data_IF_003967712938
#
_entry.id   IF_003967712938
#
_cell.length_a   1.000
_cell.length_b   1.000
_cell.length_c   1.000
_cell.angle_alpha   90.00
_cell.angle_beta   90.00
_cell.angle_gamma   90.00
#
_symmetry.space_group_name_H-M   'P 1'
#
loop_
_entity.id
_entity.type
_entity.pdbx_description
1 polymer ?
#
# COMPACT_ATOMS: atom_id res chain seq x y z
N UNK A 1 -49.50 28.88 -3.40
CA UNK A 1 -47.93 28.94 -2.69
C UNK A 1 -47.72 27.65 -3.31
N UNK A 2 -46.40 27.44 -4.29
CA UNK A 2 -46.83 26.05 -4.89
C UNK A 2 -45.15 25.75 -4.56
N UNK A 3 -45.24 24.31 -3.90
CA UNK A 3 -43.99 23.56 -3.79
C UNK A 3 -43.32 23.44 -4.88
N UNK A 4 -41.99 24.25 -4.96
CA UNK A 4 -40.74 23.72 -6.08
C UNK A 4 -40.22 22.48 -5.30
N UNK A 5 -40.34 21.95 -5.81
CA UNK A 5 -39.80 20.38 -5.83
C UNK A 5 -38.56 20.75 -5.69
N UNK A 6 -37.40 20.29 -4.79
CA UNK A 6 -35.78 20.33 -4.70
C UNK A 6 -35.75 19.39 -5.79
N UNK A 7 -35.41 20.36 -7.16
CA UNK A 7 -34.72 19.64 -8.50
C UNK A 7 -32.93 19.14 -7.56
N UNK A 8 -33.40 17.47 -7.91
CA UNK A 8 -31.59 16.80 -7.48
C UNK A 8 -30.83 16.82 -8.27
N UNK A 9 -29.49 18.26 -7.95
CA UNK A 9 -28.59 18.18 -8.85
C UNK A 9 -27.60 17.35 -8.88
N UNK A 10 -27.83 16.45 -9.69
CA UNK A 10 -27.38 15.06 -10.00
C UNK A 10 -25.91 14.99 -11.80
N UNK A 11 -25.06 14.89 -10.83
CA UNK A 11 -24.31 15.03 -12.61
C UNK A 11 -24.06 13.59 -13.20
N UNK A 12 -24.19 13.97 -14.64
CA UNK A 12 -24.52 12.99 -15.49
C UNK A 12 -23.01 12.19 -15.33
N UNK A 13 -23.43 10.65 -16.10
CA UNK A 13 -22.77 9.95 -15.57
C UNK A 13 -21.27 10.07 -16.73
N UNK A 14 -21.57 10.90 -17.37
CA UNK A 14 -20.16 11.41 -18.84
C UNK A 14 -19.36 12.12 -17.54
N UNK A 15 -19.82 13.19 -16.96
CA UNK A 15 -19.33 14.40 -15.90
C UNK A 15 -18.35 13.00 -15.07
N UNK A 16 -19.07 12.28 -14.27
CA UNK A 16 -18.04 11.55 -13.30
C UNK A 16 -17.22 10.03 -14.25
N UNK A 17 -17.25 9.86 -15.45
CA UNK A 17 -16.46 9.19 -16.24
C UNK A 17 -15.34 9.59 -16.67
N UNK A 18 -15.48 11.18 -16.85
CA UNK A 18 -14.81 12.08 -17.29
C UNK A 18 -13.13 12.24 -16.15
N UNK A 19 -14.24 12.69 -15.04
CA UNK A 19 -13.30 13.07 -13.87
C UNK A 19 -12.82 11.80 -13.37
N UNK A 20 -13.02 10.45 -13.27
CA UNK A 20 -12.44 9.26 -13.08
C UNK A 20 -11.12 9.08 -14.25
N UNK A 21 -11.65 9.69 -15.34
CA UNK A 21 -10.62 9.41 -16.99
C UNK A 21 -9.09 9.97 -16.41
N UNK A 22 -9.34 11.38 -15.88
CA UNK A 22 -8.42 12.54 -16.13
C UNK A 22 -7.60 11.95 -13.97
N UNK A 23 -8.18 11.76 -12.96
CA UNK A 23 -7.67 11.01 -12.21
C UNK A 23 -6.70 9.38 -12.03
N UNK A 24 -7.23 8.78 -14.06
CA UNK A 24 -6.50 7.42 -14.03
C UNK A 24 -5.60 7.84 -14.78
N UNK A 25 -5.47 9.06 -15.48
CA UNK A 25 -4.66 9.27 -16.43
C UNK A 25 -3.00 9.97 -15.48
N UNK A 26 -3.85 10.64 -14.78
CA UNK A 26 -2.62 11.15 -13.98
C UNK A 26 -2.40 10.40 -13.08
N UNK A 27 -2.44 9.04 -13.00
CA UNK A 27 -2.42 7.89 -11.89
C UNK A 27 -2.33 8.50 -10.31
N UNK A 28 -3.32 9.02 -10.14
CA UNK A 28 -3.27 9.31 -9.03
C UNK A 28 -4.58 8.65 -8.17
N UNK A 29 -5.44 7.71 -9.20
CA UNK A 29 -6.35 6.49 -8.88
C UNK A 29 -5.79 5.23 -7.79
N UNK A 30 -6.43 5.42 -7.01
CA UNK A 30 -5.32 4.03 -5.93
C UNK A 30 -5.12 2.62 -6.67
N UNK A 31 -4.71 1.67 -6.53
CA UNK A 31 -4.58 0.05 -6.47
C UNK A 31 -4.70 -0.14 -5.33
N UNK A 32 -5.47 -0.63 -4.44
CA UNK A 32 -5.00 -1.74 -3.42
C UNK A 32 -5.24 -3.42 -4.03
N UNK A 33 -4.69 -3.54 -4.54
CA UNK A 33 -4.67 -5.23 -5.74
C UNK A 33 -3.79 -5.47 -5.05
N UNK A 34 -3.89 -7.53 -5.14
CA UNK A 34 -2.95 -8.03 -4.78
C UNK A 34 -1.63 -7.86 -6.42
N UNK A 35 -0.44 -8.05 -6.06
CA UNK A 35 0.38 -7.89 -6.75
C UNK A 35 0.18 -9.35 -7.48
N UNK A 36 0.71 -9.41 -8.84
CA UNK A 36 0.17 -10.42 -10.01
C UNK A 36 1.47 -11.17 -9.84
N UNK A 37 2.18 -11.27 -9.27
CA UNK A 37 3.35 -12.35 -9.09
C UNK A 37 3.21 -12.84 -7.81
N UNK A 38 2.74 -12.08 -6.85
CA UNK A 38 1.92 -12.72 -5.44
C UNK A 38 1.42 -13.64 -5.60
N UNK A 39 0.06 -13.23 -6.45
CA UNK A 39 -1.12 -14.13 -6.80
C UNK A 39 -0.58 -15.63 -7.58
N UNK A 40 0.55 -14.94 -8.51
CA UNK A 40 0.69 -16.58 -9.13
C UNK A 40 1.63 -17.61 -8.70
N UNK A 41 2.59 -17.02 -7.70
CA UNK A 41 3.61 -17.97 -7.17
C UNK A 41 3.17 -18.17 -5.75
N UNK A 42 1.93 -17.95 -5.19
CA UNK A 42 1.28 -18.34 -4.45
C UNK A 42 0.29 -19.18 -4.44
N UNK A 43 -0.32 -19.35 -5.72
CA UNK A 43 -1.52 -20.51 -6.51
C UNK A 43 -0.71 -21.51 -6.58
N UNK A 44 -1.94 -22.59 -7.30
CA UNK A 44 -1.51 -23.86 -7.10
C UNK A 44 -0.38 -24.30 -8.09
N UNK A 45 -0.68 -23.56 -9.10
CA UNK A 45 0.29 -23.45 -10.45
C UNK A 45 1.52 -22.57 -9.63
N UNK A 46 1.93 -22.57 -9.20
CA UNK A 46 3.38 -21.76 -8.72
C UNK A 46 4.84 -22.65 -8.54
N UNK A 47 4.37 -23.81 -9.07
CA UNK A 47 6.00 -24.94 -9.43
C UNK A 47 5.64 -24.71 -11.27
N UNK A 48 4.94 -24.74 -11.86
CA UNK A 48 4.75 -24.53 -13.21
C UNK A 48 5.17 -23.06 -13.54
N UNK A 49 4.94 -21.90 -12.53
CA UNK A 49 5.17 -20.62 -13.02
C UNK A 49 6.83 -20.56 -12.91
N UNK A 50 7.07 -21.45 -11.89
CA UNK A 50 8.63 -21.15 -11.25
C UNK A 50 9.33 -21.53 -12.81
N UNK A 51 8.79 -23.10 -13.18
CA UNK A 51 9.53 -23.42 -14.34
C UNK A 51 9.85 -22.85 -15.71
N UNK A 52 8.53 -22.33 -15.97
CA UNK A 52 8.09 -21.38 -16.91
C UNK A 52 9.17 -19.78 -16.72
N UNK A 53 9.56 -19.48 -15.67
CA UNK A 53 10.06 -18.35 -15.35
C UNK A 53 11.80 -18.60 -15.54
N UNK A 54 12.07 -19.71 -15.06
CA UNK A 54 13.48 -20.32 -15.37
C UNK A 54 13.83 -20.49 -16.68
N UNK A 55 13.45 -21.17 -17.34
CA UNK A 55 13.42 -21.49 -18.85
C UNK A 55 13.09 -20.52 -19.69
N UNK A 56 12.20 -19.37 -19.32
CA UNK A 56 11.89 -18.14 -19.97
C UNK A 56 13.69 -17.12 -19.99
N UNK A 57 14.05 -17.43 -18.44
CA UNK A 57 15.61 -16.07 -18.37
C UNK A 57 16.86 -17.26 -19.00
N UNK A 58 16.99 -18.48 -18.81
CA UNK A 58 17.68 -19.06 -19.57
C UNK A 58 17.26 -18.96 -21.17
N UNK A 59 16.48 -18.72 -21.65
CA UNK A 59 16.16 -18.82 -23.61
C UNK A 59 16.87 -17.48 -23.50
N UNK A 60 17.08 -16.36 -23.17
CA UNK A 60 17.70 -15.19 -23.45
C UNK A 60 18.93 -14.77 -23.07
N UNK A 61 19.91 -16.21 -22.70
CA UNK A 61 21.22 -16.54 -22.61
C UNK A 61 22.02 -16.78 -22.98
N UNK A 62 23.05 -16.38 -23.53
CA UNK A 62 24.02 -17.45 -24.25
C UNK A 62 25.01 -18.31 -23.46
N UNK A 63 25.53 -19.78 -24.06
CA UNK A 63 25.88 -20.77 -23.08
C UNK A 63 26.84 -20.44 -21.90
N UNK A 64 27.75 -19.06 -22.06
CA UNK A 64 28.69 -18.79 -20.91
C UNK A 64 27.54 -18.21 -19.91
N UNK A 65 26.44 -17.64 -20.18
CA UNK A 65 25.27 -16.92 -19.16
C UNK A 65 24.75 -17.87 -18.78
N UNK A 66 24.02 -18.73 -19.67
CA UNK A 66 23.38 -20.11 -19.10
C UNK A 66 23.83 -21.42 -17.54
N UNK A 67 25.35 -20.94 -18.09
CA UNK A 67 26.62 -21.64 -17.17
C UNK A 67 26.40 -21.10 -16.24
N UNK A 68 27.00 -19.58 -15.83
CA UNK A 68 26.95 -18.42 -14.48
C UNK A 68 26.14 -18.24 -13.94
N UNK A 69 24.55 -18.87 -14.72
CA UNK A 69 23.63 -18.48 -13.96
C UNK A 69 23.22 -19.71 -12.60
N UNK A 70 23.35 -21.01 -14.16
CA UNK A 70 23.19 -22.01 -12.85
C UNK A 70 24.42 -22.26 -11.48
N UNK A 71 25.38 -22.08 -11.98
CA UNK A 71 27.02 -22.13 -10.83
C UNK A 71 26.12 -20.78 -9.83
N UNK A 72 26.03 -19.77 -10.23
CA UNK A 72 25.77 -18.86 -9.28
C UNK A 72 23.94 -19.50 -8.50
N UNK A 73 22.92 -19.52 -9.14
CA UNK A 73 22.43 -20.62 -8.43
C UNK A 73 22.35 -21.44 -7.42
N UNK A 74 23.25 -22.21 -8.08
CA UNK A 74 23.80 -23.54 -7.19
C UNK A 74 24.54 -23.26 -6.20
N UNK A 75 25.22 -22.24 -5.89
CA UNK A 75 25.67 -21.03 -4.50
C UNK A 75 24.61 -20.83 -3.68
N UNK A 76 23.62 -19.97 -4.10
CA UNK A 76 22.74 -19.15 -3.51
C UNK A 76 21.74 -20.51 -2.82
N UNK A 77 21.78 -21.99 -3.52
CA UNK A 77 21.19 -22.88 -2.79
C UNK A 77 21.64 -23.90 -1.92
N UNK A 78 22.90 -23.31 -1.92
CA UNK A 78 23.59 -23.98 -0.26
C UNK A 78 24.41 -24.75 -1.41
N UNK A 79 24.98 -24.75 -2.30
CA UNK A 79 25.55 -26.00 -2.98
C UNK A 79 24.61 -27.42 -3.98
N UNK A 80 23.25 -27.07 -3.43
CA UNK A 80 22.68 -28.02 -4.12
C UNK A 80 22.13 -27.52 -5.51
N UNK A 81 21.62 -28.50 -6.56
CA UNK A 81 20.88 -28.24 -7.76
C UNK A 81 19.38 -28.17 -7.55
N UNK A 82 18.91 -29.47 -6.60
CA UNK A 82 17.72 -29.25 -6.24
C UNK A 82 17.45 -28.85 -4.99
N UNK A 83 15.83 -28.11 -4.67
CA UNK A 83 15.12 -27.81 -3.80
C UNK A 83 14.34 -28.68 -3.26
N UNK A 84 14.26 -29.25 -1.95
CA UNK A 84 13.67 -29.86 -1.51
C UNK A 84 12.59 -30.15 -0.72
N UNK A 85 12.46 -28.77 0.28
CA UNK A 85 11.46 -28.32 1.18
C UNK A 85 10.54 -27.61 0.08
N UNK A 86 10.40 -28.18 -1.43
CA UNK A 86 9.22 -27.49 -2.50
C UNK A 86 9.63 -26.66 -2.90
N UNK A 87 9.40 -26.27 -4.67
CA UNK A 87 9.40 -25.36 -5.46
C UNK A 87 8.01 -24.76 -5.68
N UNK A 88 7.26 -24.56 -4.08
CA UNK A 88 5.76 -24.55 -4.39
C UNK A 88 5.45 -23.06 -3.33
N UNK A 89 4.60 -22.43 -3.65
CA UNK A 89 3.78 -21.00 -2.69
C UNK A 89 5.23 -20.58 -2.21
N UNK A 90 5.72 -19.88 -1.27
CA UNK A 90 6.39 -18.81 -0.71
C UNK A 90 7.57 -19.27 -1.31
N UNK A 91 7.78 -20.62 -1.29
CA UNK A 91 9.92 -21.09 -1.41
C UNK A 91 9.44 -20.62 -3.32
N UNK A 92 8.64 -21.10 -4.37
CA UNK A 92 8.45 -20.77 -5.30
C UNK A 92 8.74 -19.21 -5.80
N UNK A 93 7.86 -18.43 -4.79
CA UNK A 93 8.22 -17.15 -4.61
C UNK A 93 9.49 -16.40 -4.42
N UNK A 94 10.51 -17.24 -3.66
CA UNK A 94 11.52 -16.90 -2.92
C UNK A 94 12.46 -17.33 -4.06
N UNK A 95 12.77 -18.32 -4.74
CA UNK A 95 13.31 -18.53 -5.74
C UNK A 95 13.34 -17.68 -6.96
N UNK A 96 11.61 -17.40 -7.44
CA UNK A 96 11.58 -16.65 -8.77
C UNK A 96 11.93 -15.31 -8.65
N UNK A 97 12.00 -14.48 -7.32
CA UNK A 97 12.91 -13.06 -6.81
C UNK A 97 14.91 -13.59 -6.88
N UNK A 98 15.38 -14.70 -6.83
CA UNK A 98 16.23 -15.14 -6.71
C UNK A 98 16.99 -15.03 -8.10
N UNK A 99 16.06 -15.57 -9.11
CA UNK A 99 16.48 -16.19 -10.45
C UNK A 99 16.15 -14.68 -10.94
N UNK A 100 15.67 -13.45 -11.02
CA UNK A 100 15.79 -12.16 -11.21
C UNK A 100 16.65 -11.57 -11.25
N UNK A 101 17.26 -11.68 -9.76
CA UNK A 101 18.57 -11.11 -9.28
C UNK A 101 19.92 -11.76 -10.01
N UNK A 102 19.86 -13.27 -9.93
CA UNK A 102 21.24 -13.78 -10.63
C UNK A 102 21.08 -13.50 -12.13
N UNK A 103 19.66 -13.57 -13.11
CA UNK A 103 19.80 -13.42 -14.44
C UNK A 103 20.25 -11.61 -14.42
N UNK A 104 20.11 -10.57 -13.33
CA UNK A 104 20.55 -9.45 -13.77
C UNK A 104 22.11 -9.29 -13.78
N UNK A 105 22.35 -10.12 -12.71
CA UNK A 105 23.87 -10.11 -12.21
C UNK A 105 24.44 -10.20 -13.28
N UNK A 106 24.12 -11.70 -13.87
CA UNK A 106 25.04 -12.52 -15.07
C UNK A 106 24.72 -11.24 -16.43
N UNK A 107 24.03 -10.86 -16.46
CA UNK A 107 23.40 -10.19 -18.17
C UNK A 107 24.41 -8.43 -17.66
N UNK A 108 24.51 -8.04 -16.30
CA UNK A 108 25.22 -7.05 -15.78
C UNK A 108 26.72 -7.24 -15.90
N UNK A 109 27.49 -8.16 -15.94
CA UNK A 109 29.11 -8.75 -16.05
C UNK A 109 29.60 -8.38 -17.13
N UNK A 110 28.76 -7.88 -18.54
CA UNK A 110 29.29 -7.88 -19.54
C UNK A 110 28.50 -6.30 -20.22
N UNK A 111 28.12 -5.42 -19.15
CA UNK A 111 28.21 -4.08 -19.26
C UNK A 111 28.79 -3.41 -18.38
N UNK A 112 30.03 -2.84 -18.41
CA UNK A 112 30.57 -1.86 -17.87
C UNK A 112 30.15 0.03 -18.00
N UNK A 113 29.42 -0.22 -18.69
CA UNK A 113 28.49 1.06 -18.33
C UNK A 113 26.86 0.78 -17.78
N UNK A 114 26.48 0.71 -17.10
CA UNK A 114 25.01 0.93 -16.28
C UNK A 114 25.27 1.38 -14.74
N UNK A 115 24.15 2.44 -15.09
CA UNK A 115 24.34 3.15 -13.58
C UNK A 115 23.90 2.66 -11.97
N UNK A 116 24.24 2.15 -11.22
CA UNK A 116 23.86 1.82 -10.05
C UNK A 116 22.87 2.34 -9.33
N UNK A 117 22.46 3.51 -9.50
CA UNK A 117 21.24 3.77 -9.27
C UNK A 117 19.49 3.57 -9.71
N UNK A 118 20.06 2.70 -11.25
CA UNK A 118 18.71 2.16 -11.22
C UNK A 118 18.23 0.63 -10.59
N UNK A 119 19.66 0.01 -10.14
CA UNK A 119 19.25 -1.09 -9.51
C UNK A 119 19.19 -1.53 -7.92
N UNK A 120 19.66 -0.22 -7.17
CA UNK A 120 18.75 0.40 -5.97
C UNK A 120 17.65 1.01 -5.94
N UNK A 121 16.83 0.74 -6.94
CA UNK A 121 15.08 1.58 -6.99
C UNK A 121 14.26 0.55 -7.14
N UNK A 122 14.45 -0.32 -7.80
CA UNK A 122 13.73 -2.11 -8.29
C UNK A 122 13.75 -2.68 -6.54
N UNK A 123 14.63 -2.83 -5.84
CA UNK A 123 14.60 -3.36 -4.97
C UNK A 123 13.73 -2.70 -3.47
N UNK A 124 13.10 -1.30 -4.20
CA UNK A 124 12.86 -0.23 -2.92
C UNK A 124 10.69 -0.88 -3.20
N UNK A 125 10.41 -1.12 -3.68
CA UNK A 125 9.07 -2.46 -3.99
C UNK A 125 9.22 -3.48 -4.32
N UNK A 126 8.90 -4.41 -3.40
CA UNK A 126 8.70 -5.71 -3.55
C UNK A 126 6.57 -6.35 -3.49
N UNK A 127 6.29 -6.49 -4.37
CA UNK A 127 4.86 -7.53 -4.71
C UNK A 127 3.78 -6.09 -4.28
N UNK A 128 3.99 -4.78 -4.68
CA UNK A 128 3.18 -3.34 -4.35
C UNK A 128 3.71 -2.64 -3.61
N UNK A 129 4.26 -3.80 -2.35
CA UNK A 129 5.16 -3.38 -0.91
C UNK A 129 6.31 -2.65 -0.71
N UNK A 130 6.46 -1.42 -0.32
CA UNK A 130 7.56 -0.53 -0.04
C UNK A 130 8.53 -1.85 1.06
N UNK A 131 10.17 -1.95 0.24
CA UNK A 131 10.84 -2.75 1.43
C UNK A 131 10.85 -1.59 2.38
N UNK A 132 10.65 -0.69 2.91
CA UNK A 132 11.15 0.55 4.09
C UNK A 132 9.92 0.33 4.95
N UNK A 133 8.40 -0.65 4.72
CA UNK A 133 7.34 -0.77 5.39
C UNK A 133 8.01 -2.14 6.53
N UNK A 134 7.57 -2.05 7.45
CA UNK A 134 7.93 -3.01 8.14
C UNK A 134 7.63 -4.49 7.67
N UNK A 135 5.96 -4.27 7.68
CA UNK A 135 5.76 -5.63 6.85
C UNK A 135 6.59 -6.10 5.36
N UNK A 136 6.77 -5.26 4.86
CA UNK A 136 7.64 -5.41 3.40
C UNK A 136 9.34 -5.88 3.56
N UNK A 137 9.64 -5.26 4.73
CA UNK A 137 10.96 -5.90 5.21
C UNK A 137 11.18 -7.20 5.86
N UNK A 138 9.92 -7.20 6.56
CA UNK A 138 9.75 -9.07 7.03
C UNK A 138 9.72 -9.84 5.71
N UNK A 139 9.03 -9.46 4.85
CA UNK A 139 8.80 -10.40 3.77
C UNK A 139 10.20 -10.29 2.84
N UNK A 140 10.33 -9.24 3.08
CA UNK A 140 11.76 -9.36 1.63
C UNK A 140 12.72 -9.91 2.66
N UNK A 141 13.27 -9.94 3.67
CA UNK A 141 13.85 -10.49 5.16
C UNK A 141 14.02 -12.26 4.79
N UNK A 142 12.91 -12.78 4.62
CA UNK A 142 12.06 -14.01 5.04
C UNK A 142 12.33 -14.84 2.96
N UNK A 143 12.10 -13.80 2.37
CA UNK A 143 12.72 -14.01 1.02
C UNK A 143 13.79 -14.25 0.57
N UNK A 144 14.56 -13.53 0.65
CA UNK A 144 16.28 -13.77 0.67
C UNK A 144 16.66 -14.90 1.72
N UNK A 145 16.34 -15.32 2.84
CA UNK A 145 16.57 -16.39 3.50
C UNK A 145 15.86 -17.81 3.14
N UNK A 146 15.59 -17.91 2.14
CA UNK A 146 14.22 -19.22 1.93
C UNK A 146 15.10 -19.95 0.83
N UNK A 147 16.30 -19.56 0.71
CA UNK A 147 17.01 -20.09 -1.12
C UNK A 147 17.70 -21.13 -0.12
N UNK A 148 18.45 -20.53 0.74
CA UNK A 148 19.94 -21.37 1.14
C UNK A 148 19.34 -22.06 2.30
N UNK A 149 18.19 -22.23 2.69
CA UNK A 149 17.04 -23.08 3.44
C UNK A 149 16.30 -24.35 3.35
N UNK A 150 16.59 -23.99 1.74
CA UNK A 150 14.73 -24.86 1.44
C UNK A 150 15.48 -26.37 0.85
N UNK A 151 16.96 -26.54 1.51
CA UNK A 151 17.18 -28.09 1.47
C UNK A 151 17.48 -28.43 2.52
N UNK A 152 17.14 -28.21 3.75
CA UNK A 152 17.32 -28.21 5.67
C UNK A 152 15.87 -27.84 5.66
N UNK A 153 14.86 -29.18 6.25
CA UNK A 153 13.66 -29.33 6.67
C UNK A 153 13.73 -28.63 7.78
N UNK A 154 14.41 -28.59 8.96
CA UNK A 154 14.40 -27.99 10.35
C UNK A 154 14.70 -26.48 9.97
N UNK A 155 15.63 -26.12 9.70
CA UNK A 155 16.05 -24.89 9.29
C UNK A 155 15.17 -24.14 8.66
N UNK A 156 14.52 -24.50 8.02
CA UNK A 156 13.63 -24.20 7.01
C UNK A 156 12.05 -23.97 7.65
N UNK A 157 11.83 -25.09 8.82
CA UNK A 157 10.41 -24.57 9.93
C UNK A 157 11.23 -23.70 10.46
N UNK A 158 12.23 -23.44 11.55
CA UNK A 158 12.90 -22.35 11.99
C UNK A 158 12.47 -21.02 11.48
N UNK A 159 12.90 -20.98 10.48
CA UNK A 159 12.77 -19.73 9.47
C UNK A 159 11.63 -18.67 9.18
N UNK A 160 10.81 -19.98 8.90
CA UNK A 160 9.15 -19.72 9.36
C UNK A 160 8.78 -19.41 9.93
N UNK A 161 8.68 -19.89 10.79
CA UNK A 161 8.08 -19.87 12.55
C UNK A 161 8.75 -18.57 13.26
N UNK A 162 10.07 -18.26 12.97
CA UNK A 162 10.58 -17.05 13.19
C UNK A 162 9.74 -15.91 12.41
N UNK A 163 9.84 -15.63 11.42
CA UNK A 163 8.76 -14.34 10.10
C UNK A 163 7.78 -14.60 10.06
N UNK A 164 7.07 -15.58 10.35
CA UNK A 164 5.57 -15.90 10.86
C UNK A 164 5.10 -15.02 12.05
N UNK A 165 5.76 -15.32 13.17
CA UNK A 165 5.33 -14.70 14.14
C UNK A 165 5.92 -13.40 14.27
N UNK A 166 6.29 -12.94 13.66
CA UNK A 166 6.78 -11.10 13.31
C UNK A 166 6.04 -10.96 12.59
N UNK A 167 5.55 -11.02 11.26
CA UNK A 167 5.04 -10.81 10.43
C UNK A 167 3.39 -10.83 10.72
N UNK A 168 2.79 -11.78 11.60
CA UNK A 168 1.59 -11.80 12.68
C UNK A 168 1.28 -10.80 13.48
N UNK A 169 2.36 -10.15 14.24
CA UNK A 169 2.65 -9.04 15.16
C UNK A 169 2.23 -7.90 14.43
N UNK A 170 3.21 -7.48 13.50
CA UNK A 170 2.99 -6.97 12.16
C UNK A 170 1.90 -6.10 11.87
N UNK A 171 0.96 -7.32 11.90
CA UNK A 171 -0.23 -7.58 10.66
C UNK A 171 -1.52 -6.85 11.37
N UNK A 172 -1.16 -7.54 12.84
CA UNK A 172 -1.94 -7.10 14.11
C UNK A 172 -2.10 -5.53 14.39
N UNK A 173 -0.78 -5.26 14.90
CA UNK A 173 -0.82 -3.35 15.09
C UNK A 173 -0.53 -2.61 13.60
N UNK A 174 -0.57 -3.21 12.28
CA UNK A 174 -1.22 -2.37 11.26
C UNK A 174 -2.16 -2.22 10.88
N UNK A 175 -3.54 -3.68 11.02
CA UNK A 175 -4.70 -3.66 11.37
C UNK A 175 -5.30 -2.39 12.53
N UNK A 176 -4.49 -2.14 13.31
CA UNK A 176 -5.16 -1.11 14.96
C UNK A 176 -4.79 0.25 14.25
N UNK A 177 -3.76 0.23 13.92
CA UNK A 177 -3.30 1.35 13.26
C UNK A 177 -4.34 2.19 11.88
N UNK A 178 -4.72 1.03 11.19
CA UNK A 178 -5.61 1.46 10.36
C UNK A 178 -6.79 1.88 11.03
N UNK A 179 -7.71 1.05 12.01
CA UNK A 179 -8.98 1.03 12.05
C UNK A 179 -9.10 1.56 13.44
N UNK A 180 -8.32 1.58 14.45
CA UNK A 180 -8.53 2.49 15.83
C UNK A 180 -7.66 3.98 16.22
N UNK A 181 -6.13 3.66 15.55
CA UNK A 181 -5.39 4.97 15.29
C UNK A 181 -6.01 6.12 13.90
N UNK A 182 -6.89 5.70 13.55
CA UNK A 182 -7.60 6.20 11.92
C UNK A 182 -6.42 6.19 11.36
N UNK A 183 -4.64 5.72 11.24
CA UNK A 183 -4.21 5.89 10.15
C UNK A 183 -4.60 4.95 8.59
N UNK A 184 -5.83 5.22 8.14
CA UNK A 184 -6.61 4.30 7.12
C UNK A 184 -6.00 4.86 6.06
N UNK A 185 -5.41 4.41 4.75
CA UNK A 185 -4.96 4.83 3.28
C UNK A 185 -4.79 3.56 2.47
N UNK A 186 -5.06 4.16 1.11
CA UNK A 186 -4.75 2.84 -0.36
C UNK A 186 -3.41 2.16 -0.05
N UNK A 187 -2.27 3.38 0.67
CA UNK A 187 -0.68 2.10 1.01
C UNK A 187 -1.11 1.05 2.35
N UNK A 188 -1.18 1.72 3.35
CA UNK A 188 -2.17 0.75 4.32
C UNK A 188 -2.48 -0.46 4.04
N UNK A 189 -3.76 -0.21 3.36
CA UNK A 189 -4.50 -1.47 3.01
C UNK A 189 -3.36 -2.52 1.95
N UNK A 190 -3.02 -1.73 0.79
CA UNK A 190 -1.90 -2.45 -0.17
C UNK A 190 -0.92 -3.50 0.99
N UNK A 191 -0.53 -2.51 1.86
CA UNK A 191 0.55 -2.85 2.59
C UNK A 191 0.01 -4.45 3.46
N UNK A 192 -1.05 -4.53 3.99
CA UNK A 192 -2.27 -5.31 5.12
C UNK A 192 -2.49 -6.23 4.18
N UNK A 193 -3.14 -5.93 3.11
CA UNK A 193 -3.22 -7.00 2.41
C UNK A 193 -3.01 -8.12 1.19
N UNK A 194 -1.14 -7.57 1.32
CA UNK A 194 -0.61 -8.00 0.36
C UNK A 194 0.03 -9.23 1.84
N UNK A 195 0.58 -8.28 3.06
CA UNK A 195 1.03 -9.23 3.88
C UNK A 195 0.41 -9.97 4.51
N UNK A 196 -0.77 -10.26 4.65
CA UNK A 196 -1.62 -11.06 5.04
C UNK A 196 -1.81 -12.03 4.04
N UNK A 197 -1.79 -11.58 2.66
CA UNK A 197 -1.66 -13.15 2.06
C UNK A 197 -0.35 -13.97 1.97
N UNK A 198 0.46 -12.91 1.98
CA UNK A 198 2.05 -13.97 2.56
C UNK A 198 2.12 -14.80 3.48
N UNK A 199 1.19 -14.04 4.59
CA UNK A 199 1.45 -14.65 5.61
C UNK A 199 0.54 -15.92 6.01
N UNK A 200 -0.87 -15.85 4.77
CA UNK A 200 -1.42 -17.36 4.81
C UNK A 200 -0.68 -18.60 4.48
N UNK A 201 0.08 -18.01 3.65
CA UNK A 201 0.78 -19.26 2.29
C UNK A 201 2.32 -19.14 3.18
N UNK A 202 2.61 -18.69 4.08
CA UNK A 202 3.95 -19.15 5.59
C UNK A 202 3.23 -19.78 5.82
N UNK A 203 2.02 -20.02 6.73
CA UNK A 203 1.16 -20.59 7.52
C UNK A 203 0.87 -22.24 6.39
N UNK A 204 0.48 -22.22 5.54
CA UNK A 204 0.55 -23.12 4.34
C UNK A 204 1.67 -23.90 4.60
N UNK A 205 2.81 -23.30 4.49
CA UNK A 205 3.95 -24.07 3.88
C UNK A 205 4.74 -24.43 5.40
N UNK A 206 4.19 -24.10 6.77
CA UNK A 206 4.39 -24.45 7.73
C UNK A 206 3.64 -26.04 7.96
N UNK A 207 2.46 -26.57 7.23
CA UNK A 207 2.03 -27.26 7.40
C UNK A 207 2.55 -28.43 6.65
N UNK A 208 2.88 -28.09 5.58
CA UNK A 208 3.41 -28.79 4.22
C UNK A 208 4.92 -29.39 5.12
N UNK A 209 5.66 -28.64 6.24
CA UNK A 209 6.43 -29.02 6.93
C UNK A 209 6.44 -29.91 7.71
N UNK A 210 5.14 -29.66 8.17
CA UNK A 210 4.44 -30.33 9.66
C UNK A 210 5.26 -29.76 10.70
N UNK A 211 5.07 -28.80 10.85
CA UNK A 211 5.46 -28.11 12.04
C UNK A 211 4.95 -27.34 12.66
N UNK A 212 3.38 -27.36 11.88
CA UNK A 212 2.07 -26.41 12.67
C UNK A 212 0.80 -27.42 12.63
N UNK A 213 0.27 -27.85 13.23
CA UNK A 213 -1.39 -28.11 12.95
C UNK A 213 -1.98 -28.13 11.69
N UNK A 214 -2.65 -29.02 10.92
CA UNK A 214 -2.77 -28.72 9.81
C UNK A 214 -4.05 -27.62 9.72
N UNK A 215 -5.11 -27.36 10.58
CA UNK A 215 -6.32 -26.76 10.66
C UNK A 215 -5.89 -25.17 11.32
N UNK A 216 -4.69 -25.29 11.51
CA UNK A 216 -3.96 -23.82 11.93
C UNK A 216 -4.07 -22.78 10.30
N UNK A 217 -3.93 -23.14 9.12
CA UNK A 217 -3.87 -22.16 8.17
C UNK A 217 -5.49 -22.08 8.01
N UNK A 218 -6.04 -22.50 7.83
CA UNK A 218 -8.49 -22.33 7.85
C UNK A 218 -8.14 -21.68 8.78
N UNK A 219 -7.79 -21.61 10.05
CA UNK A 219 -8.36 -20.26 10.72
C UNK A 219 -7.66 -19.42 10.90
N UNK A 220 -6.60 -19.43 9.94
CA UNK A 220 -5.49 -17.63 9.94
C UNK A 220 -6.44 -17.72 8.40
N UNK A 221 -7.02 -18.20 7.35
CA UNK A 221 -7.64 -17.99 6.31
C UNK A 221 -9.18 -16.99 6.96
N UNK A 222 -9.73 -17.97 8.02
CA UNK A 222 -11.03 -17.55 8.57
C UNK A 222 -10.75 -15.87 8.75
N UNK A 223 -9.80 -15.76 9.77
CA UNK A 223 -9.34 -14.38 10.52
C UNK A 223 -9.44 -13.87 9.13
N UNK A 224 -8.38 -13.74 8.43
CA UNK A 224 -8.36 -12.49 7.62
C UNK A 224 -9.46 -12.10 6.48
N UNK A 225 -10.27 -13.46 6.25
CA UNK A 225 -11.40 -13.26 5.51
C UNK A 225 -12.35 -12.46 6.27
N UNK A 226 -12.50 -12.09 7.70
CA UNK A 226 -13.15 -11.35 8.55
C UNK A 226 -12.67 -10.08 8.81
N UNK A 227 -11.42 -10.09 8.76
CA UNK A 227 -10.61 -8.56 8.85
C UNK A 227 -10.35 -8.03 7.47
N UNK A 228 -10.50 -8.37 6.69
CA UNK A 228 -10.24 -7.98 5.29
C UNK A 228 -11.85 -7.24 4.98
N UNK A 229 -12.87 -8.17 5.31
CA UNK A 229 -14.41 -7.82 5.25
C UNK A 229 -14.92 -6.45 6.27
N UNK A 230 -13.86 -6.33 7.43
CA UNK A 230 -13.90 -4.74 7.95
C UNK A 230 -13.15 -3.66 7.46
N UNK A 231 -12.38 -4.32 7.40
CA UNK A 231 -11.00 -3.05 6.17
C UNK A 231 -11.69 -2.71 5.11
N UNK A 232 -12.20 -3.51 4.11
CA UNK A 232 -12.96 -3.02 3.14
C UNK A 232 -13.95 -1.49 3.45
N UNK A 233 -14.67 -2.24 4.57
CA UNK A 233 -15.55 -1.27 4.74
C UNK A 233 -15.28 0.11 5.46
N UNK A 234 -14.29 -0.20 6.44
CA UNK A 234 -13.13 1.25 7.12
C UNK A 234 -12.93 2.31 5.88
N UNK A 235 -12.20 1.44 4.63
CA UNK A 235 -11.11 1.88 3.62
C UNK A 235 -12.59 2.89 2.70
N UNK A 236 -13.92 2.09 2.21
CA UNK A 236 -14.83 2.69 1.81
C UNK A 236 -15.39 4.18 2.30
N UNK A 237 -15.36 3.94 4.09
CA UNK A 237 -15.71 5.15 4.88
C UNK A 237 -14.27 6.14 4.90
N UNK A 238 -13.01 5.67 4.76
CA UNK A 238 -12.44 6.82 4.43
C UNK A 238 -12.14 7.16 3.20
N UNK A 239 -13.00 6.39 2.30
CA UNK A 239 -12.42 7.54 0.58
C UNK A 239 -13.35 8.41 0.59
N UNK A 240 -14.71 7.97 1.30
CA UNK A 240 -16.27 9.61 1.53
C UNK A 240 -15.31 10.60 2.32
N UNK A 241 -14.78 10.61 3.22
CA UNK A 241 -13.93 11.46 3.71
C UNK A 241 -12.79 12.45 3.20
N UNK A 242 -12.27 11.68 1.96
CA UNK A 242 -10.51 12.22 1.60
C UNK A 242 -10.97 12.94 -0.15
N UNK A 243 -11.71 11.90 -0.99
CA UNK A 243 -11.94 11.74 -2.00
C UNK A 243 -13.31 13.13 -2.01
N UNK A 244 -12.50 14.50 -2.55
CA UNK A 244 -12.77 15.82 -2.87
C UNK A 244 -12.76 16.49 -4.06
N UNK A 245 -13.72 16.90 -5.02
CA UNK A 245 -13.84 18.07 -5.68
C UNK A 245 -14.68 19.17 -6.23
N UNK A 246 -13.71 20.04 -6.18
CA UNK A 246 -13.88 21.42 -6.78
C UNK A 246 -14.12 21.88 -7.88
N UNK A 247 -15.30 22.48 -8.54
CA UNK A 247 -15.38 22.67 -10.05
C UNK A 247 -14.21 24.22 -10.58
N UNK A 248 -14.10 23.99 -11.75
CA UNK A 248 -13.60 24.89 -11.98
C UNK A 248 -14.35 26.34 -12.53
N UNK A 249 -14.09 27.57 -11.77
CA UNK A 249 -15.16 28.97 -11.44
C UNK A 249 -15.23 29.28 -12.94
N UNK A 250 -16.84 29.08 -13.63
CA UNK A 250 -17.14 29.77 -14.58
C UNK A 250 -16.96 31.04 -14.07
N UNK A 251 -16.10 31.84 -15.19
CA UNK A 251 -16.63 32.92 -15.50
C UNK A 251 -17.38 33.79 -16.02
N UNK A 252 -18.08 34.58 -14.80
CA UNK A 252 -19.32 34.92 -15.31
C UNK A 252 -20.08 35.50 -16.19
N UNK A 253 -20.81 34.83 -17.00
CA UNK A 253 -21.32 35.41 -18.47
C UNK A 253 -21.47 36.95 -18.46
N UNK A 254 -20.60 37.87 -18.91
CA UNK A 254 -21.20 39.28 -19.04
C UNK A 254 -22.35 39.19 -19.79
N UNK A 255 -23.90 39.52 -18.80
CA UNK A 255 -24.78 40.41 -19.53
C UNK A 255 -24.74 41.34 -20.18
N UNK A 256 -24.32 41.26 -21.67
CA UNK A 256 -24.86 43.02 -22.52
C UNK A 256 -25.52 43.30 -22.37
N UNK A 257 -25.96 43.71 -20.98
CA UNK A 257 -26.95 44.71 -20.84
C UNK A 257 -27.10 46.39 -21.54
N UNK A 258 -27.29 46.37 -23.31
CA UNK A 258 -27.60 47.45 -23.85
C UNK A 258 -28.31 48.10 -22.68
N UNK A 259 -28.44 49.75 -22.46
CA UNK A 259 -29.33 50.18 -21.97
C UNK A 259 -28.67 50.84 -20.32
N UNK A 260 -28.75 51.91 -20.19
CA UNK A 260 -28.99 53.12 -19.55
C UNK A 260 -29.59 52.72 -18.08
N UNK A 261 -28.62 53.43 -16.80
CA UNK A 261 -29.50 53.52 -15.78
C UNK A 261 -28.52 53.97 -14.33
N UNK A 262 -27.67 55.53 -14.73
CA UNK A 262 -27.37 55.92 -13.50
C UNK A 262 -26.45 55.37 -12.66
N UNK A 263 -25.53 56.29 -12.18
CA UNK A 263 -24.23 56.38 -11.09
C UNK A 263 -25.07 56.32 -9.81
N UNK A 264 -24.10 55.51 -9.16
CA UNK A 264 -23.41 56.54 -7.40
C UNK A 264 -21.94 56.16 -7.41
N UNK A 265 -21.35 57.32 -7.29
CA UNK A 265 -19.83 56.33 -6.28
C UNK A 265 -19.68 57.14 -5.13
N UNK A 266 -19.15 55.57 -4.24
CA UNK A 266 -18.28 56.03 -3.13
C UNK A 266 -17.09 55.04 -2.85
N UNK A 267 -15.92 55.86 -2.79
CA UNK A 267 -14.60 55.46 -1.85
C UNK A 267 -14.61 53.82 -1.48
N UNK A 268 -13.70 53.20 -2.53
CA UNK A 268 -12.35 52.19 -1.72
C UNK A 268 -11.99 52.80 -0.32
N UNK A 269 -11.64 51.60 0.20
CA UNK A 269 -10.46 51.38 1.46
C UNK A 269 -10.19 50.37 1.52
N UNK A 270 -9.20 49.63 1.69
CA UNK A 270 -8.26 48.65 1.97
C UNK A 270 -8.03 48.19 3.08
N UNK A 271 -7.71 47.60 3.74
CA UNK A 271 -6.89 47.13 4.84
C UNK A 271 -7.01 45.42 5.51
N UNK A 272 -6.12 44.59 5.03
CA UNK A 272 -5.69 43.55 5.93
C UNK A 272 -6.30 42.72 6.83
N UNK A 273 -6.05 41.31 6.97
CA UNK A 273 -6.60 40.61 7.76
C UNK A 273 -5.57 40.02 9.36
N UNK A 274 -5.97 39.50 10.32
CA UNK A 274 -5.55 38.60 11.58
C UNK A 274 -4.45 39.39 12.55
N UNK A 275 -4.04 38.80 13.94
CA UNK A 275 -5.29 37.75 14.39
C UNK A 275 -5.55 38.06 15.98
N UNK A 276 -6.52 37.45 16.29
CA UNK A 276 -6.27 37.03 18.11
C UNK A 276 -7.19 36.05 18.36
N UNK A 277 -7.29 35.10 19.35
CA UNK A 277 -8.39 34.29 20.40
C UNK A 277 -8.88 35.15 21.46
N UNK A 278 -9.25 35.39 21.74
CA UNK A 278 -9.81 34.47 23.28
C UNK A 278 -11.13 33.76 23.78
N UNK A 279 -11.28 33.18 24.72
CA UNK A 279 -12.26 32.51 25.14
C UNK A 279 -13.33 33.42 25.75
N UNK A 280 -14.57 33.28 26.41
CA UNK A 280 -15.13 32.29 27.36
C UNK A 280 -16.77 32.15 27.20
N UNK A 281 -17.03 31.21 28.25
CA UNK A 281 -18.59 30.51 28.11
C UNK A 281 -19.41 31.54 28.89
N UNK A 282 -20.84 31.11 28.63
CA UNK A 282 -21.70 31.30 29.64
C UNK A 282 -23.56 31.22 29.25
N UNK A 283 -24.40 30.58 29.21
CA UNK A 283 -24.52 29.64 30.39
C UNK A 283 -25.88 29.06 30.28
N UNK A 284 -26.19 27.58 30.73
CA UNK A 284 -27.55 27.36 31.15
C UNK A 284 -27.89 25.78 30.97
N UNK A 285 -27.77 24.84 31.18
CA UNK A 285 -28.68 23.88 31.37
C UNK A 285 -28.78 23.25 32.77
N UNK A 286 -29.72 23.31 33.63
CA UNK A 286 -30.29 22.51 34.49
C UNK A 286 -29.63 21.70 35.90
N UNK A 287 -29.98 21.90 36.94
CA UNK A 287 -29.34 21.32 38.18
C UNK A 287 -30.13 19.78 38.53
N UNK A 288 -29.88 18.75 39.46
CA UNK A 288 -28.86 18.74 40.68
C UNK A 288 -29.03 17.35 41.23
N UNK A 289 -28.25 17.32 42.47
CA UNK A 289 -28.40 16.54 43.12
C UNK A 289 -27.76 14.87 42.95
N UNK A 290 -26.95 14.09 43.72
CA UNK A 290 -26.03 14.24 45.00
C UNK A 290 -24.99 13.27 45.64
N UNK A 291 -23.88 13.22 46.21
CA UNK A 291 -23.52 12.25 46.81
C UNK A 291 -21.56 11.68 46.47
N UNK A 292 -21.20 12.14 47.70
CA UNK A 292 -19.85 11.66 47.87
C UNK A 292 -19.89 11.61 49.04
N UNK A 293 -18.81 11.70 49.94
CA UNK A 293 -17.07 11.78 49.70
C UNK A 293 -16.47 10.63 50.66
N UNK A 294 -14.75 10.47 50.25
CA UNK A 294 -13.86 10.36 50.76
C UNK A 294 -12.68 10.13 50.45
N UNK A 295 -11.76 10.75 50.02
CA UNK A 295 -10.37 10.93 51.08
C UNK A 295 -9.58 9.85 51.72
N UNK A 296 -7.91 10.07 51.44
CA UNK A 296 -7.16 11.14 51.43
C UNK A 296 -5.55 10.51 50.99
N UNK A 297 -4.46 10.74 51.37
CA UNK A 297 -4.08 12.43 50.80
C UNK A 297 -2.47 12.31 50.32
N UNK A 298 -1.82 13.79 49.98
CA UNK A 298 -0.69 13.71 49.08
C UNK A 298 0.64 12.93 50.11
N UNK A 299 2.11 12.43 49.60
CA UNK A 299 3.14 13.26 50.17
C UNK A 299 4.19 13.13 49.03
N UNK A 300 5.15 13.33 49.12
CA UNK A 300 6.55 13.85 48.04
C UNK A 300 7.33 13.06 48.54
N UNK A 301 8.38 11.89 47.54
CA UNK A 301 9.95 11.89 47.38
C UNK A 301 10.64 11.50 46.11
N UNK A 302 11.74 12.33 46.21
CA UNK A 302 12.48 12.34 44.92
C UNK A 302 12.88 10.46 44.78
N UNK A 303 13.41 10.59 43.50
CA UNK A 303 14.23 9.42 42.32
C UNK A 303 14.87 8.81 43.11
N UNK A 304 15.27 7.70 42.47
CA UNK A 304 15.99 6.82 42.48
C UNK A 304 16.02 5.57 40.90
N UNK A 305 17.40 5.57 40.10
CA UNK A 305 17.12 4.37 39.02
C UNK A 305 18.47 3.81 38.91
N UNK A 306 18.53 2.55 39.39
CA UNK A 306 19.36 1.45 38.48
C UNK A 306 18.51 0.71 37.44
N UNK A 307 19.28 0.43 36.21
CA UNK A 307 20.17 -0.32 35.95
C UNK A 307 20.19 -2.02 35.56
N UNK A 308 19.73 -2.92 35.31
CA UNK A 308 20.34 -2.48 33.41
C UNK A 308 20.07 -2.69 32.38
N UNK A 309 21.33 -2.06 30.98
CA UNK A 309 21.07 -2.47 30.07
C UNK A 309 22.48 -2.43 29.45
N UNK A 310 22.54 -3.81 28.60
CA UNK A 310 23.58 -3.98 28.43
C UNK A 310 23.36 -3.21 26.52
N UNK A 311 24.78 -3.10 26.17
CA UNK A 311 24.70 -2.25 24.71
C UNK A 311 25.12 -3.16 23.66
N UNK A 312 24.88 -2.78 22.46
CA UNK A 312 25.72 -3.37 21.04
C UNK A 312 25.19 -2.18 19.94
N UNK A 313 25.40 -1.03 20.39
CA UNK A 313 26.89 -0.60 19.30
C UNK A 313 27.22 -0.04 18.11
N UNK A 314 26.37 1.08 17.75
CA UNK A 314 26.22 1.24 16.45
C UNK A 314 27.08 2.61 16.55
N UNK A 315 28.21 2.62 15.76
CA UNK A 315 28.92 3.32 15.59
C UNK A 315 28.59 4.49 14.64
N UNK A 316 28.25 5.80 14.51
CA UNK A 316 28.26 6.82 14.20
C UNK A 316 29.50 8.11 13.85
N UNK A 317 30.10 7.90 12.66
CA UNK A 317 31.50 9.10 12.39
C UNK A 317 30.40 10.29 12.40
N UNK A 318 30.26 11.15 12.84
CA UNK A 318 29.41 12.62 12.79
C UNK A 318 30.52 13.38 12.20
N UNK A 319 30.02 13.71 11.47
CA UNK A 319 30.70 14.99 10.20
C UNK A 319 29.53 15.72 10.16
N UNK A 320 29.37 16.82 10.31
CA UNK A 320 28.38 18.01 9.76
C UNK A 320 28.57 18.36 8.95
N UNK A 321 27.98 18.70 7.48
CA UNK A 321 27.99 19.18 6.13
C UNK A 321 26.82 20.54 6.04
N UNK A 322 26.65 21.06 6.14
CA UNK A 322 25.36 21.94 6.04
C UNK A 322 25.12 22.39 4.50
N UNK A 323 24.47 21.45 3.84
CA UNK A 323 24.37 21.78 2.17
C UNK A 323 22.78 22.37 2.46
N UNK A 324 22.73 23.46 2.34
CA UNK A 324 21.22 23.84 1.82
C UNK A 324 21.19 23.83 0.20
N UNK A 325 20.11 22.66 -0.34
CA UNK A 325 19.82 22.43 -1.50
C UNK A 325 18.16 23.10 -1.42
N UNK A 326 18.96 24.57 -2.27
CA UNK A 326 17.34 24.84 -3.06
C UNK A 326 17.03 23.80 -3.98
N UNK A 327 15.94 23.52 -3.99
CA UNK A 327 15.43 22.96 -5.62
C UNK A 327 15.26 23.97 -6.47
N UNK A 328 15.31 23.66 -8.05
CA UNK A 328 15.18 24.40 -8.22
C UNK A 328 13.97 23.85 -9.47
N UNK A 329 12.92 25.38 -9.48
CA UNK A 329 12.20 25.49 -9.73
C UNK A 329 12.14 25.58 -11.44
N UNK A 330 11.96 24.75 -12.46
CA UNK A 330 12.24 25.00 -14.12
C UNK A 330 10.72 25.48 -14.30
N UNK A 331 10.48 26.57 -14.19
CA UNK A 331 9.16 27.39 -15.04
C UNK A 331 9.75 27.87 -16.36
N UNK A 332 10.01 26.95 -17.34
CA UNK A 332 9.61 27.05 -18.42
C UNK A 332 8.34 27.73 -18.79
N UNK A 333 7.94 29.07 -19.49
CA UNK A 333 6.68 29.49 -19.44
C UNK A 333 5.74 29.95 -20.97
N UNK A 334 4.76 30.44 -20.92
CA UNK A 334 4.11 30.84 -21.54
C UNK A 334 2.95 29.65 -22.37
N UNK A 335 2.05 29.47 -22.02
CA UNK A 335 0.41 30.05 -22.64
C UNK A 335 -0.51 30.74 -21.59
N UNK A 336 -1.14 31.96 -21.93
CA UNK A 336 -1.94 32.83 -20.99
C UNK A 336 -3.32 32.12 -21.54
N UNK A 337 -3.79 31.33 -21.10
CA UNK A 337 -5.11 30.91 -21.17
C UNK A 337 -5.70 29.97 -20.38
N UNK A 338 -5.30 29.94 -19.09
CA UNK A 338 -5.83 29.22 -17.98
C UNK A 338 -7.01 29.61 -17.43
N UNK A 339 -8.26 29.40 -18.43
CA UNK A 339 -9.54 28.86 -18.02
C UNK A 339 -9.72 28.26 -16.62
N UNK A 340 -10.58 28.49 -16.25
CA UNK A 340 -10.09 28.29 -14.50
C UNK A 340 -10.50 26.27 -14.38
N UNK A 341 -9.47 26.26 -14.17
CA UNK A 341 -8.96 24.50 -13.97
C UNK A 341 -9.89 24.03 -12.55
N UNK A 342 -11.20 23.06 -12.02
CA UNK A 342 -10.88 22.01 -11.03
C UNK A 342 -10.14 21.54 -10.65
N UNK A 343 -10.22 21.25 -8.83
CA UNK A 343 -9.26 20.35 -8.35
C UNK A 343 -10.35 19.43 -7.65
N UNK A 344 -9.69 18.04 -7.82
CA UNK A 344 -9.80 16.59 -7.56
C UNK A 344 -8.81 15.94 -6.81
N UNK A 345 -9.05 15.74 -5.54
CA UNK A 345 -8.25 14.99 -4.56
C UNK A 345 -8.50 13.74 -4.28
N UNK A 346 -8.24 12.81 -4.48
CA UNK A 346 -8.55 11.63 -4.08
C UNK A 346 -7.85 10.75 -2.79
N UNK A 347 -6.62 10.97 -2.31
CA UNK A 347 -6.35 10.95 -0.96
C UNK A 347 -5.02 12.32 -0.65
N UNK A 348 -4.60 12.58 0.73
CA UNK A 348 -3.93 13.25 0.67
C UNK A 348 -2.54 12.69 0.15
N UNK A 349 -1.90 14.12 -0.30
CA UNK A 349 -0.75 14.29 -2.02
C UNK A 349 -1.10 13.19 -2.94
N UNK A 350 -2.46 13.14 -3.16
CA UNK A 350 -2.90 13.01 -4.59
C UNK A 350 -4.06 13.76 -4.82
N UNK A 351 -3.69 14.27 -6.41
CA UNK A 351 -4.71 15.38 -6.51
C UNK A 351 -4.25 15.40 -8.53
N UNK A 352 -5.58 16.29 -8.99
CA UNK A 352 -4.86 16.63 -10.20
C UNK A 352 -6.26 17.84 -10.50
N UNK A 353 -5.49 18.90 -11.22
CA UNK A 353 -6.37 19.69 -11.60
C UNK A 353 -7.09 19.42 -13.14
N UNK A 354 -8.40 19.50 -13.18
CA UNK A 354 -8.98 19.01 -14.51
C UNK A 354 -10.08 20.63 -15.24
N UNK A 355 -10.60 19.77 -16.40
CA UNK A 355 -11.24 21.09 -17.13
C UNK A 355 -12.22 20.66 -17.47
N UNK A 356 -12.98 19.60 -17.04
CA UNK A 356 -14.64 18.95 -16.66
C UNK A 356 -15.51 20.01 -15.75
N UNK A 357 -15.98 20.49 -16.83
CA UNK A 357 -17.59 21.12 -16.53
C UNK A 357 -18.81 20.47 -15.95
N UNK A 358 -19.17 20.66 -14.57
CA UNK A 358 -20.80 20.95 -13.80
C UNK A 358 -20.81 22.22 -13.07
N UNK A 359 -21.50 21.80 -12.57
CA UNK A 359 -22.49 22.36 -11.37
C UNK A 359 -22.06 22.59 -9.82
N UNK A 360 -21.49 23.39 -9.09
CA UNK A 360 -21.22 23.25 -8.17
C UNK A 360 -21.88 22.15 -6.83
N UNK A 361 -23.15 22.21 -7.22
CA UNK A 361 -24.09 21.77 -6.49
C UNK A 361 -23.61 20.27 -7.05
N UNK A 362 -23.66 19.36 -7.94
CA UNK A 362 -23.26 18.18 -8.68
C UNK A 362 -22.08 17.56 -7.59
N UNK A 363 -21.33 18.24 -7.04
CA UNK A 363 -20.07 17.62 -6.69
C UNK A 363 -19.83 16.76 -5.09
N UNK A 364 -21.28 16.93 -4.15
CA UNK A 364 -21.20 16.16 -3.90
C UNK A 364 -21.43 14.44 -3.75
N UNK A 365 -22.64 14.27 -5.28
CA UNK A 365 -22.94 13.42 -5.78
C UNK A 365 -21.66 12.91 -7.22
N UNK A 366 -21.28 13.84 -7.30
CA UNK A 366 -19.82 13.68 -8.07
C UNK A 366 -18.78 12.66 -7.29
N UNK A 367 -18.80 13.06 -5.66
CA UNK A 367 -17.49 12.55 -5.27
C UNK A 367 -17.93 10.86 -4.63
N UNK A 368 -19.27 10.75 -4.43
CA UNK A 368 -20.01 9.94 -4.00
C UNK A 368 -19.76 8.54 -5.32
N UNK A 369 -20.23 9.39 -6.24
CA UNK A 369 -20.19 8.65 -7.63
C UNK A 369 -18.36 7.72 -8.20
N UNK A 370 -17.83 8.89 -7.96
CA UNK A 370 -16.23 8.24 -7.69
C UNK A 370 -15.88 7.12 -6.38
N UNK A 371 -16.70 7.42 -5.81
CA UNK A 371 -15.81 6.27 -4.26
C UNK A 371 -16.72 5.15 -4.73
N UNK A 372 -17.78 4.76 -5.85
CA UNK A 372 -18.22 3.84 -5.69
C UNK A 372 -17.78 3.56 -7.06
N UNK A 373 -17.24 4.14 -7.93
CA UNK A 373 -16.10 3.91 -9.00
C UNK A 373 -14.80 3.29 -8.98
N UNK A 374 -14.33 4.19 -7.67
CA UNK A 374 -12.87 3.60 -7.64
C UNK A 374 -13.01 2.25 -6.92
N UNK A 375 -14.28 1.99 -6.13
CA UNK A 375 -14.37 0.72 -5.43
C UNK A 375 -14.63 -0.67 -6.57
N UNK A 376 -15.18 -0.10 -7.12
CA UNK A 376 -15.70 -1.10 -8.36
C UNK A 376 -14.32 -1.45 -9.34
N UNK A 377 -13.29 -0.61 -9.35
CA UNK A 377 -11.93 -0.30 -10.62
C UNK A 377 -10.99 -1.39 -9.45
N UNK A 378 -11.03 -1.70 -8.37
CA UNK A 378 -9.89 -2.07 -7.53
C UNK A 378 -10.90 -3.76 -7.86
N UNK A 379 -9.42 -4.44 -7.95
CA UNK A 379 -9.93 -6.37 -7.62
C UNK A 379 -10.35 -7.04 -6.51
N UNK A 380 -11.61 -6.20 -5.68
CA UNK A 380 -11.81 -7.32 -4.53
C UNK A 380 -12.37 -7.96 -4.40
N UNK A 381 -12.97 -8.45 -5.37
CA UNK A 381 -13.39 -10.04 -5.90
C UNK A 381 -12.16 -11.16 -5.83
N UNK A 382 -10.88 -10.86 -6.25
CA UNK A 382 -9.65 -11.73 -6.75
C UNK A 382 -9.26 -11.33 -5.24
N UNK A 383 -9.26 -10.53 -4.27
CA UNK A 383 -8.23 -10.13 -3.49
C UNK A 383 -9.01 -10.82 -2.33
N UNK A 384 -10.59 -11.26 -2.36
CA UNK A 384 -11.56 -11.62 -1.15
C UNK A 384 -11.58 -13.26 -1.65
N UNK A 385 -11.52 -13.66 -2.54
CA UNK A 385 -11.32 -15.04 -3.25
C UNK A 385 -9.94 -15.69 -3.20
N UNK A 386 -8.68 -14.94 -2.64
CA UNK A 386 -7.55 -15.16 -2.01
C UNK A 386 -7.53 -15.81 -0.67
N UNK A 387 -8.85 -14.84 -0.10
CA UNK A 387 -9.11 -15.81 1.57
C UNK A 387 -10.37 -16.59 1.70
N UNK A 388 -11.09 -16.89 0.30
CA UNK A 388 -11.96 -17.88 0.27
C UNK A 388 -12.29 -19.00 -0.95
N UNK A 389 -10.82 -19.39 -0.75
CA UNK A 389 -10.73 -20.79 -1.79
C UNK A 389 -11.47 -21.44 -0.92
N UNK A 390 -12.26 -22.17 -1.81
CA UNK A 390 -13.03 -23.50 -1.79
C UNK A 390 -12.25 -23.94 -1.07
N UNK A 391 -12.62 -25.31 -0.13
CA UNK A 391 -11.96 -26.38 0.89
C UNK A 391 -11.28 -27.26 0.07
N UNK A 392 -11.48 -27.69 -1.57
CA UNK A 392 -10.58 -28.51 -2.24
C UNK A 392 -9.23 -27.84 -2.41
N UNK A 393 -9.70 -26.35 -3.18
CA UNK A 393 -8.20 -25.68 -3.26
C UNK A 393 -7.68 -25.52 -1.82
N UNK A 394 -8.09 -25.06 -0.89
CA UNK A 394 -6.84 -25.30 0.31
C UNK A 394 -6.47 -26.85 0.76
N UNK A 395 -7.15 -27.99 0.48
CA UNK A 395 -6.85 -28.81 0.68
C UNK A 395 -5.49 -29.50 -0.27
N UNK A 396 -5.84 -28.76 -1.47
CA UNK A 396 -4.91 -29.22 -3.14
C UNK A 396 -3.61 -28.39 -2.53
N UNK A 397 -3.99 -26.78 -1.95
CA UNK A 397 -2.41 -26.00 -1.81
C UNK A 397 -2.19 -26.71 0.06
N UNK A 398 -2.57 -27.34 0.80
CA UNK A 398 -1.95 -28.12 1.96
C UNK A 398 -0.97 -29.23 1.32
N UNK A 399 -1.51 -30.02 0.01
CA UNK A 399 -0.87 -31.05 -0.10
C UNK A 399 0.57 -30.98 -1.12
N UNK A 400 0.65 -29.94 -2.03
CA UNK A 400 1.65 -29.56 -2.75
C UNK A 400 2.73 -29.99 -2.17
N UNK A 401 3.65 -30.62 -2.80
CA UNK A 401 4.78 -31.10 -2.21
C UNK A 401 5.92 -31.45 -3.49
N UNK A 402 5.80 -30.33 -5.09
CA UNK A 402 6.54 -30.67 -6.01
C UNK A 402 7.84 -29.50 -5.49
N UNK A 403 8.70 -30.77 -5.84
CA UNK A 403 10.14 -30.08 -5.78
C UNK A 403 10.85 -29.11 -7.06
N UNK A 404 11.86 -28.26 -6.70
CA UNK A 404 12.22 -28.08 -8.12
C UNK A 404 14.05 -28.00 -8.25
N UNK A 405 14.28 -28.33 -9.27
CA UNK A 405 15.30 -28.78 -9.66
C UNK A 405 15.78 -27.54 -10.98
N UNK A 406 17.38 -27.20 -10.50
CA UNK A 406 18.14 -26.56 -11.88
C UNK A 406 18.41 -27.86 -13.04
N UNK A 407 18.21 -27.37 -13.59
CA UNK A 407 18.15 -28.27 -15.12
C UNK A 407 19.34 -27.66 -16.04
N UNK A 408 20.37 -28.26 -16.07
CA UNK A 408 21.36 -28.03 -17.10
C UNK A 408 20.55 -28.69 -18.44
N UNK A 409 20.71 -27.52 -19.50
CA UNK A 409 20.32 -28.06 -20.76
C UNK A 409 21.83 -28.80 -21.31
#
# INVERSE_FOLDING_TARGET
>A
MILMGRTLCLPSPATVQELFSVARDASIIPDISLDPVLTTFLSLDSSAALQHQYAFLQRSMSGEQQAAFGLNLTGELGGSSRVTCGGVGVVALALSVLFEQVAHQVRAQRSTEGDPSAQRSRAKRIFGISSSSRIGWIIHSYLRRVPGDANNQEKMAETTELHDNWLKLELIDHYERMTTKKRMGSESMQQWLAGAAFHLHMRIHQVRLNSVPLGSAESLRLSYKTAFGRLVQGYTAYLHRNIQETPGARKPRSRTAGGLGQTNTFSRTNMTCLPNHIFNDSLANISTETATPNSTADINRSCETDISSEDFGRNVSNRSDVVKRKTLNNMSGYSSDDGVQGLLVIEPCRNVSHKVQHHPCESPAIQQALVTRIMNAQDLERNRNFFQFAEKVLHSLLRQRDDFELKTN
#
